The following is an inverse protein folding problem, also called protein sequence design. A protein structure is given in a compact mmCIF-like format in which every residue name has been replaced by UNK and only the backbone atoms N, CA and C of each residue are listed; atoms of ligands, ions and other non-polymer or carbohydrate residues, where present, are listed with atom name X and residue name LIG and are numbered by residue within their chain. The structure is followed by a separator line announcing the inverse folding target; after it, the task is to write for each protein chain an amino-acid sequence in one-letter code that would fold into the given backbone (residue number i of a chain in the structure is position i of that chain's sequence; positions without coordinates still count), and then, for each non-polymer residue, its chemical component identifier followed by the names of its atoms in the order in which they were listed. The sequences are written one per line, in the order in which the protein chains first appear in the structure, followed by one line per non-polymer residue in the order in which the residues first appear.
data_IF_426934391950
#
_entry.id   IF_426934391950
#
_cell.length_a   1.000
_cell.length_b   1.000
_cell.length_c   1.000
_cell.angle_alpha   90.00
_cell.angle_beta   90.00
_cell.angle_gamma   90.00
#
_symmetry.space_group_name_H-M   'P 1'
#
loop_
_entity.id
_entity.type
_entity.pdbx_description
1 polymer ?
#
# COMPACT_ATOMS: atom_id res chain seq x y z
N UNK A 1 -49.51 -32.51 -1.97
CA UNK A 1 -49.90 -32.29 -0.97
C UNK A 1 -48.57 -31.41 -0.10
N UNK A 2 -48.47 -30.22 0.24
CA UNK A 2 -47.91 -29.57 0.89
C UNK A 2 -46.53 -29.46 0.56
N UNK A 3 -45.97 -28.61 0.07
CA UNK A 3 -45.46 -27.03 0.47
C UNK A 3 -44.89 -26.25 1.40
N UNK A 4 -43.81 -25.60 1.21
CA UNK A 4 -42.88 -24.88 1.85
C UNK A 4 -42.04 -25.16 3.01
N UNK A 5 -40.41 -25.03 2.88
CA UNK A 5 -40.12 -23.96 3.66
C UNK A 5 -38.74 -23.66 2.56
N UNK A 6 -38.93 -22.78 1.62
CA UNK A 6 -38.14 -21.50 1.24
C UNK A 6 -38.12 -20.14 1.88
N UNK A 7 -37.22 -20.14 3.23
CA UNK A 7 -37.19 -19.15 3.90
C UNK A 7 -36.03 -17.92 3.40
N UNK A 8 -36.31 -16.72 2.53
CA UNK A 8 -35.79 -15.63 2.20
C UNK A 8 -35.08 -15.39 3.32
N UNK A 9 -33.98 -15.28 2.57
CA UNK A 9 -33.19 -13.73 3.37
C UNK A 9 -33.16 -12.40 2.38
N UNK A 10 -34.31 -12.05 2.60
CA UNK A 10 -34.73 -10.25 2.06
C UNK A 10 -33.39 -9.57 2.62
N UNK A 11 -32.38 -9.52 1.50
CA UNK A 11 -31.19 -8.56 1.64
C UNK A 11 -32.48 -6.98 1.23
N UNK A 12 -32.27 -6.54 2.97
CA UNK A 12 -32.89 -5.03 2.90
C UNK A 12 -32.02 -4.24 2.09
N UNK A 13 -32.32 -4.01 0.53
CA UNK A 13 -31.65 -3.13 0.34
C UNK A 13 -31.96 -1.66 0.64
N UNK A 14 -31.10 -1.09 1.64
CA UNK A 14 -30.72 -0.04 1.77
C UNK A 14 -30.41 0.70 0.32
N UNK A 15 -31.70 1.74 0.41
CA UNK A 15 -31.43 3.00 -0.70
C UNK A 15 -29.51 3.32 -0.47
N UNK A 16 -28.61 3.14 -1.67
CA UNK A 16 -27.20 3.80 -1.83
C UNK A 16 -28.20 5.54 -1.87
N UNK A 17 -27.94 6.34 -1.27
CA UNK A 17 -27.85 7.47 -1.34
C UNK A 17 -26.62 8.08 -1.71
N UNK A 18 -25.71 8.43 -3.17
CA UNK A 18 -24.84 9.06 -2.97
C UNK A 18 -24.51 10.28 -2.35
N UNK A 19 -23.47 10.50 -1.55
CA UNK A 19 -23.04 11.45 -1.32
C UNK A 19 -22.27 12.17 -2.15
N UNK A 20 -22.89 13.56 -2.54
CA UNK A 20 -21.93 14.34 -3.56
C UNK A 20 -20.96 14.67 -3.19
N UNK A 21 -20.25 13.85 -2.95
CA UNK A 21 -18.50 14.17 -2.88
C UNK A 21 -18.18 14.58 -3.97
N UNK A 22 -18.17 15.91 -4.19
CA UNK A 22 -17.46 17.71 -5.30
C UNK A 22 -16.17 16.76 -4.14
N UNK A 23 -15.33 16.50 -4.78
CA UNK A 23 -14.16 15.97 -4.88
C UNK A 23 -13.24 17.17 -5.23
N UNK A 24 -12.39 17.92 -4.35
CA UNK A 24 -11.90 19.21 -4.55
C UNK A 24 -11.44 19.02 -6.19
N UNK A 25 -11.79 19.94 -7.64
CA UNK A 25 -11.21 19.85 -8.19
C UNK A 25 -9.98 20.77 -8.27
N UNK A 26 -8.68 20.15 -8.78
CA UNK A 26 -7.28 20.84 -8.59
C UNK A 26 -7.69 21.79 -9.78
N UNK A 27 -7.69 23.39 -9.60
CA UNK A 27 -7.96 24.36 -10.65
C UNK A 27 -6.71 23.85 -11.83
N UNK A 28 -7.20 24.56 -12.81
CA UNK A 28 -6.80 23.83 -14.34
C UNK A 28 -5.44 24.45 -14.11
N UNK A 29 -4.85 25.45 -13.47
CA UNK A 29 -3.82 26.47 -13.45
C UNK A 29 -2.67 25.39 -12.38
N UNK A 30 -3.20 23.88 -11.50
CA UNK A 30 -2.51 23.81 -11.15
C UNK A 30 -1.92 22.01 -11.12
N UNK A 31 -2.98 21.93 -12.85
CA UNK A 31 -2.63 20.50 -13.43
C UNK A 31 -1.26 20.91 -13.96
N UNK A 32 -0.11 20.07 -13.29
CA UNK A 32 1.07 19.75 -14.66
C UNK A 32 0.73 19.11 -16.16
N UNK A 33 0.27 20.13 -16.96
CA UNK A 33 0.28 20.40 -18.29
C UNK A 33 1.23 19.58 -19.07
N UNK A 34 1.35 18.01 -19.41
CA UNK A 34 2.64 17.66 -20.44
C UNK A 34 1.63 18.56 -21.63
N UNK A 35 2.66 19.19 -21.66
CA UNK A 35 3.16 20.40 -23.08
C UNK A 35 3.28 19.68 -24.44
N UNK A 36 2.50 19.42 -24.85
CA UNK A 36 3.18 18.80 -26.27
C UNK A 36 4.07 19.75 -27.45
N UNK A 37 5.22 20.21 -27.10
CA UNK A 37 6.03 21.36 -27.86
C UNK A 37 6.75 20.17 -28.80
N UNK A 38 6.82 20.40 -30.34
CA UNK A 38 7.32 19.97 -31.21
C UNK A 38 8.31 21.30 -31.57
N UNK A 39 10.04 20.89 -30.72
CA UNK A 39 10.96 21.69 -31.29
C UNK A 39 12.25 20.31 -32.16
N UNK A 40 12.22 21.44 -33.30
CA UNK A 40 12.95 20.73 -34.53
C UNK A 40 14.41 21.36 -34.46
N UNK A 41 15.31 21.44 -33.89
CA UNK A 41 16.63 21.91 -34.22
C UNK A 41 17.58 20.42 -33.73
N UNK A 42 18.05 19.86 -35.43
CA UNK A 42 19.50 18.87 -35.02
C UNK A 42 18.89 17.52 -34.81
N UNK A 43 18.61 16.74 -35.86
CA UNK A 43 18.89 15.32 -35.86
C UNK A 43 18.99 14.14 -34.85
N UNK A 44 17.96 14.54 -34.04
CA UNK A 44 17.96 13.95 -32.58
C UNK A 44 16.21 13.57 -32.56
N UNK A 45 15.67 12.57 -32.97
CA UNK A 45 14.27 12.25 -32.56
C UNK A 45 14.28 11.50 -31.89
N UNK A 46 13.24 12.31 -30.53
CA UNK A 46 12.96 11.44 -29.19
C UNK A 46 11.54 11.17 -29.19
N UNK A 47 11.29 9.99 -29.07
CA UNK A 47 9.81 9.86 -28.76
C UNK A 47 9.12 10.59 -27.54
N UNK A 48 9.63 10.68 -27.12
CA UNK A 48 9.25 11.25 -25.52
C UNK A 48 10.80 12.39 -24.82
N UNK A 49 10.43 13.65 -24.10
CA UNK A 49 11.90 14.10 -23.62
C UNK A 49 11.20 14.45 -22.09
N UNK A 50 12.08 13.90 -20.80
CA UNK A 50 11.88 14.31 -19.47
C UNK A 50 12.39 15.13 -19.09
N UNK A 51 12.30 16.50 -18.86
CA UNK A 51 13.17 17.20 -18.46
C UNK A 51 12.25 17.75 -17.03
N UNK A 52 13.33 17.97 -15.94
CA UNK A 52 12.64 19.13 -14.85
C UNK A 52 11.56 18.50 -13.78
N UNK A 53 11.72 17.21 -13.65
CA UNK A 53 10.52 16.41 -12.86
C UNK A 53 11.07 17.05 -11.44
N UNK A 54 11.03 18.03 -10.40
CA UNK A 54 11.12 18.10 -8.59
C UNK A 54 9.40 17.60 -8.52
N UNK A 55 10.07 16.76 -7.13
CA UNK A 55 8.94 15.57 -6.61
C UNK A 55 9.07 16.56 -5.21
N UNK A 56 7.74 17.11 -4.39
CA UNK A 56 7.53 17.84 -3.42
C UNK A 56 6.25 16.15 -2.64
N UNK A 57 7.48 15.91 -1.33
CA UNK A 57 6.83 15.05 -0.58
C UNK A 57 6.59 15.73 0.79
N UNK A 58 5.01 15.51 1.06
CA UNK A 58 4.53 16.12 2.50
C UNK A 58 3.79 15.11 3.68
N UNK A 59 5.00 14.88 4.25
CA UNK A 59 4.80 13.93 5.60
C UNK A 59 4.48 14.63 6.71
N UNK A 60 3.67 14.04 7.56
CA UNK A 60 2.71 14.27 8.74
C UNK A 60 3.83 14.24 9.68
N UNK A 61 4.46 12.86 9.96
CA UNK A 61 5.42 12.49 10.40
C UNK A 61 6.79 13.00 11.03
N UNK A 62 7.70 12.15 11.54
CA UNK A 62 9.10 12.82 11.86
C UNK A 62 10.15 12.30 11.29
N UNK A 63 10.76 12.55 10.66
CA UNK A 63 12.14 11.85 9.82
C UNK A 63 13.02 11.38 11.10
N UNK A 64 12.73 10.30 11.37
CA UNK A 64 13.75 9.43 12.48
C UNK A 64 15.00 8.95 12.06
N UNK A 65 16.14 9.47 12.27
CA UNK A 65 17.41 8.43 11.88
C UNK A 65 18.08 7.64 12.92
N UNK A 66 17.87 7.90 14.59
CA UNK A 66 17.87 7.28 15.67
C UNK A 66 17.97 6.00 15.60
N UNK A 67 18.94 5.33 16.67
CA UNK A 67 18.97 3.93 16.69
C UNK A 67 17.96 3.54 16.68
N UNK A 68 16.54 3.58 17.42
CA UNK A 68 15.43 2.69 17.65
C UNK A 68 14.69 2.83 16.16
N UNK A 69 14.73 3.64 15.29
CA UNK A 69 14.26 3.31 13.87
C UNK A 69 15.13 2.53 13.21
N UNK A 70 16.88 2.93 13.22
CA UNK A 70 17.88 2.30 12.29
C UNK A 70 18.37 0.73 12.70
N UNK A 71 17.76 0.45 14.10
CA UNK A 71 18.68 -0.88 13.96
C UNK A 71 17.40 -1.88 14.42
N UNK A 72 18.26 -2.96 13.24
CA UNK A 72 17.03 -4.05 13.06
C UNK A 72 16.33 -4.72 14.54
N UNK A 73 17.36 -5.02 14.96
CA UNK A 73 17.16 -5.40 16.78
C UNK A 73 15.83 -4.87 17.28
N UNK A 74 15.60 -3.31 16.90
CA UNK A 74 14.57 -2.22 17.79
C UNK A 74 13.05 -2.45 17.26
N UNK A 75 13.30 -3.98 16.15
CA UNK A 75 11.89 -4.08 15.21
C UNK A 75 10.86 -4.77 16.35
N UNK A 76 11.90 -5.26 17.47
CA UNK A 76 10.92 -6.27 18.47
C UNK A 76 10.83 -5.27 19.70
N UNK A 77 10.47 -3.97 19.52
CA UNK A 77 9.63 -3.07 20.02
C UNK A 77 9.00 -1.68 19.74
N UNK A 78 8.14 -2.07 20.36
CA UNK A 78 6.89 -1.02 20.00
C UNK A 78 7.55 0.78 20.07
N UNK A 79 7.99 1.14 19.06
CA UNK A 79 8.31 2.63 19.29
C UNK A 79 7.08 3.43 18.84
N UNK A 80 6.14 3.42 19.55
CA UNK A 80 4.81 3.97 19.99
C UNK A 80 4.48 5.62 19.81
N UNK A 81 6.12 6.46 20.03
CA UNK A 81 6.23 7.95 19.97
C UNK A 81 6.20 8.31 18.08
N UNK A 82 6.42 7.14 17.37
CA UNK A 82 6.31 7.30 15.89
C UNK A 82 4.92 6.99 15.07
N UNK A 83 4.34 6.62 15.31
CA UNK A 83 2.78 5.99 15.39
C UNK A 83 2.03 7.03 15.53
N UNK A 84 0.93 6.87 14.79
CA UNK A 84 -0.71 7.84 15.02
C UNK A 84 -1.16 7.12 16.43
N UNK A 85 -2.11 7.82 16.86
CA UNK A 85 -2.97 7.62 18.36
C UNK A 85 -3.93 7.17 17.96
N UNK A 86 -4.35 5.99 17.16
CA UNK A 86 -5.37 5.61 16.22
C UNK A 86 -6.13 4.36 17.20
N UNK A 87 -7.42 4.72 17.66
CA UNK A 87 -8.08 2.98 18.42
C UNK A 87 -8.99 2.98 17.60
N UNK A 88 -9.25 1.44 17.21
CA UNK A 88 -10.65 1.24 16.45
C UNK A 88 -11.96 1.51 17.65
N UNK A 89 -13.10 1.45 16.85
CA UNK A 89 -14.48 1.80 17.44
C UNK A 89 -14.67 0.27 18.05
N UNK A 90 -15.58 0.71 19.21
CA UNK A 90 -15.57 -0.84 19.77
C UNK A 90 -16.34 -1.75 18.70
N UNK A 91 -16.27 -2.83 18.78
CA UNK A 91 -16.43 -4.38 17.76
C UNK A 91 -17.32 -5.42 18.74
N UNK A 92 -18.66 -5.16 17.94
CA UNK A 92 -19.62 -5.40 18.88
C UNK A 92 -19.59 -7.35 18.72
N UNK A 93 -18.77 -7.95 17.85
CA UNK A 93 -18.28 -9.45 17.27
C UNK A 93 -17.01 -9.63 18.51
N UNK A 94 -16.65 -8.40 18.99
CA UNK A 94 -15.26 -8.90 20.22
C UNK A 94 -15.63 -8.63 21.27
N UNK A 95 -17.37 -8.23 21.51
CA UNK A 95 -17.34 -7.90 22.93
C UNK A 95 -17.53 -6.45 23.45
N UNK A 96 -17.59 -5.79 22.19
CA UNK A 96 -17.39 -4.37 22.54
C UNK A 96 -15.72 -3.58 22.62
N UNK A 97 -14.60 -4.37 22.59
CA UNK A 97 -13.61 -3.96 22.95
C UNK A 97 -12.90 -3.61 21.32
N UNK A 98 -11.84 -2.68 21.85
CA UNK A 98 -11.05 -1.72 20.84
C UNK A 98 -9.89 -1.92 21.17
N UNK A 99 -9.06 -1.85 20.07
CA UNK A 99 -7.85 -2.12 19.73
C UNK A 99 -7.08 -0.96 19.11
N UNK A 100 -5.64 -0.99 19.80
CA UNK A 100 -5.23 0.06 19.52
C UNK A 100 -4.21 -0.43 17.95
N UNK A 101 -4.94 0.58 16.92
CA UNK A 101 -3.95 0.34 15.56
C UNK A 101 -2.90 1.09 15.17
N UNK A 102 -1.68 0.03 14.73
CA UNK A 102 -0.49 0.45 14.71
C UNK A 102 -0.27 1.09 13.37
N UNK A 103 -0.43 2.26 13.07
CA UNK A 103 0.27 3.15 11.70
C UNK A 103 1.29 4.17 12.09
N UNK A 104 2.29 4.13 11.23
CA UNK A 104 3.38 4.69 11.46
C UNK A 104 3.04 5.96 11.10
N UNK A 105 3.87 7.49 11.97
CA UNK A 105 3.24 8.55 11.64
C UNK A 105 5.15 8.84 11.80
N UNK A 106 5.60 8.35 10.66
CA UNK A 106 7.48 8.64 10.20
C UNK A 106 7.28 8.82 9.00
N UNK A 107 8.75 9.18 8.49
CA UNK A 107 8.76 9.38 7.22
C UNK A 107 9.38 7.90 7.02
N UNK A 108 8.60 7.02 5.90
CA UNK A 108 8.60 5.79 5.00
C UNK A 108 7.42 4.81 6.13
N UNK A 109 6.80 5.64 6.70
CA UNK A 109 5.41 5.21 7.59
C UNK A 109 5.32 3.88 7.99
N UNK A 110 4.75 2.55 8.25
CA UNK A 110 4.27 1.30 8.13
C UNK A 110 6.07 0.82 8.00
N UNK A 111 6.79 0.64 7.26
CA UNK A 111 7.46 0.20 6.53
C UNK A 111 8.88 0.58 7.89
N UNK A 112 8.94 1.82 8.25
CA UNK A 112 9.62 2.45 9.40
C UNK A 112 9.72 1.62 10.83
N UNK A 113 8.42 1.18 10.78
CA UNK A 113 7.73 0.54 12.43
C UNK A 113 7.17 -1.27 12.35
N UNK A 114 7.58 -1.45 11.23
CA UNK A 114 7.48 -2.88 11.03
C UNK A 114 8.10 -4.00 11.79
N UNK A 115 7.95 -5.22 11.70
CA UNK A 115 8.84 -5.85 12.17
C UNK A 115 9.99 -6.65 11.14
N UNK A 116 10.24 -6.12 10.00
CA UNK A 116 10.71 -6.42 8.76
C UNK A 116 11.11 -8.09 8.35
N UNK A 117 9.91 -8.41 8.62
CA UNK A 117 9.52 -9.46 7.96
C UNK A 117 9.35 -9.18 6.27
N UNK A 118 10.02 -10.27 5.40
CA UNK A 118 9.81 -10.03 4.29
C UNK A 118 9.13 -11.08 3.40
N UNK A 119 7.64 -11.33 3.48
CA UNK A 119 6.79 -12.66 2.70
C UNK A 119 5.80 -11.91 1.52
N UNK A 120 5.61 -12.79 1.17
CA UNK A 120 4.99 -12.56 0.17
C UNK A 120 3.01 -13.39 0.15
N UNK A 121 2.25 -13.08 -0.41
CA UNK A 121 1.38 -13.89 -0.23
C UNK A 121 1.16 -15.29 -1.84
N UNK A 122 0.71 -16.24 -1.06
CA UNK A 122 0.40 -17.15 -2.68
C UNK A 122 0.15 -16.93 -3.61
N UNK A 123 0.37 -17.40 -4.58
CA UNK A 123 0.19 -17.22 -5.86
C UNK A 123 -1.74 -16.89 -6.02
N UNK A 124 -2.11 -17.64 -5.47
CA UNK A 124 -3.68 -17.60 -5.77
C UNK A 124 -4.57 -16.90 -4.68
N UNK A 125 -3.79 -15.97 -3.73
CA UNK A 125 -4.18 -14.62 -3.01
C UNK A 125 -3.98 -13.57 -4.03
N UNK A 126 -3.13 -13.54 -5.12
CA UNK A 126 -3.29 -12.24 -6.35
C UNK A 126 -4.11 -13.04 -7.44
N UNK A 127 -4.09 -14.00 -7.74
CA UNK A 127 -5.26 -14.61 -8.59
C UNK A 127 -6.52 -14.25 -8.34
N UNK A 128 -6.71 -14.55 -7.20
CA UNK A 128 -8.21 -13.87 -6.49
C UNK A 128 -8.68 -12.67 -7.36
N UNK A 129 -7.06 -11.74 -7.10
CA UNK A 129 -7.38 -10.57 -7.21
C UNK A 129 -7.87 -10.11 -8.80
N UNK A 130 -7.44 -10.91 -9.19
CA UNK A 130 -7.57 -11.32 -10.63
C UNK A 130 -9.11 -11.25 -11.09
N UNK A 131 -9.45 -12.56 -10.61
CA UNK A 131 -10.86 -12.55 -10.58
C UNK A 131 -11.99 -12.18 -10.08
N UNK A 132 -11.74 -10.86 -9.07
CA UNK A 132 -12.73 -10.20 -8.41
C UNK A 132 -12.57 -8.60 -9.36
N UNK A 133 -11.96 -8.78 -10.58
CA UNK A 133 -11.85 -7.88 -11.95
C UNK A 133 -10.58 -6.62 -11.70
N UNK A 134 -9.46 -7.46 -11.38
CA UNK A 134 -8.29 -6.24 -11.79
C UNK A 134 -7.31 -7.30 -12.57
N UNK A 135 -7.53 -6.87 -13.81
CA UNK A 135 -6.91 -7.66 -14.80
C UNK A 135 -5.23 -7.48 -14.52
N UNK A 136 -4.18 -8.45 -15.26
CA UNK A 136 -3.37 -8.34 -14.36
C UNK A 136 -2.20 -8.04 -12.82
N UNK A 137 -3.40 -8.34 -12.15
CA UNK A 137 -3.09 -8.53 -10.85
C UNK A 137 -2.90 -9.70 -10.31
N UNK A 138 -2.87 -10.51 -11.23
CA UNK A 138 -2.91 -12.05 -10.75
C UNK A 138 -1.36 -12.41 -10.37
N UNK A 139 -0.36 -13.27 -10.34
CA UNK A 139 0.50 -14.02 -9.83
C UNK A 139 1.42 -13.50 -10.80
N UNK A 140 1.47 -14.06 -11.85
CA UNK A 140 1.95 -13.80 -13.15
C UNK A 140 2.67 -12.20 -13.93
N UNK A 141 1.27 -11.87 -13.16
CA UNK A 141 1.21 -10.22 -13.73
C UNK A 141 2.09 -9.28 -12.67
N UNK A 142 2.00 -9.75 -11.44
CA UNK A 142 2.79 -8.85 -10.48
C UNK A 142 4.21 -8.95 -9.45
N UNK A 143 4.23 -10.64 -10.53
CA UNK A 143 6.04 -11.37 -10.39
C UNK A 143 7.19 -10.55 -10.82
N UNK A 144 7.26 -9.94 -12.28
CA UNK A 144 8.02 -9.18 -12.60
C UNK A 144 8.35 -8.01 -11.80
N UNK A 145 6.88 -7.19 -10.99
CA UNK A 145 7.21 -5.90 -10.24
C UNK A 145 7.66 -6.39 -8.79
N UNK A 146 7.47 -7.98 -8.11
CA UNK A 146 7.98 -7.95 -6.48
C UNK A 146 9.33 -8.69 -6.80
N UNK A 147 9.81 -8.80 -7.97
CA UNK A 147 11.64 -9.06 -7.83
C UNK A 147 11.72 -7.57 -8.35
N UNK A 148 11.32 -6.79 -9.32
CA UNK A 148 12.35 -4.96 -9.50
C UNK A 148 11.79 -4.57 -7.94
N UNK A 149 11.39 -4.93 -7.09
CA UNK A 149 10.84 -4.00 -6.02
C UNK A 149 11.72 -3.96 -4.66
N UNK A 150 12.74 -5.36 -4.64
CA UNK A 150 13.45 -5.92 -3.71
C UNK A 150 15.05 -6.23 -4.35
N UNK A 151 15.82 -6.06 -3.28
CA UNK A 151 17.12 -6.56 -3.80
C UNK A 151 17.52 -8.40 -2.53
N UNK A 152 17.68 -9.28 -3.60
CA UNK A 152 17.94 -10.04 -2.28
C UNK A 152 19.15 -10.55 -2.36
N UNK A 153 19.88 -10.14 -0.87
CA UNK A 153 21.30 -11.12 -0.67
C UNK A 153 21.30 -12.41 -0.02
N UNK A 154 21.44 -13.36 -0.89
CA UNK A 154 21.77 -14.35 -0.19
C UNK A 154 22.76 -14.54 1.49
N UNK A 155 22.77 -15.35 2.28
CA UNK A 155 23.16 -15.33 3.36
C UNK A 155 24.59 -15.76 3.25
N UNK A 156 25.30 -15.39 3.86
CA UNK A 156 26.99 -16.09 3.60
C UNK A 156 26.96 -17.39 4.05
N UNK A 157 27.48 -18.20 3.06
CA UNK A 157 27.31 -19.61 3.06
C UNK A 157 27.99 -20.05 4.59
N UNK A 158 27.79 -20.86 5.30
CA UNK A 158 27.91 -21.17 6.59
C UNK A 158 28.57 -22.56 5.91
N UNK A 159 29.63 -22.83 6.24
CA UNK A 159 30.45 -23.85 6.01
C UNK A 159 30.20 -24.74 6.38
N UNK A 160 29.72 -25.83 6.28
CA UNK A 160 28.49 -27.09 6.58
C UNK A 160 29.20 -28.25 7.25
N UNK A 161 31.02 -27.85 7.65
CA UNK A 161 31.91 -28.92 8.06
C UNK A 161 31.65 -28.72 9.64
N UNK A 162 30.99 -28.05 10.22
CA UNK A 162 31.06 -28.64 11.93
C UNK A 162 29.76 -28.12 12.63
N UNK A 163 29.30 -29.90 12.23
CA UNK A 163 28.76 -30.95 13.42
C UNK A 163 29.07 -32.39 13.88
#
# INVERSE_FOLDING_TARGET
MVSSILRTWACASLPFTPLATSSPTVPESERVAIKHEKKSEGNNEYDYIIVGVSVLVLEHGIIDRSNTTQMPLMATTLNTGAMFNITSAPEPGLENRQYAIRAGSIAGGGSSVNGMTYDRGSAADYDSWEQLGNPGWGWEGLLPYFKKSADFIPPAGRDRRRI
#
